data_IF_013573841230
#
_entry.id   IF_013573841230
#
_cell.length_a   1.000
_cell.length_b   1.000
_cell.length_c   1.000
_cell.angle_alpha   90.00
_cell.angle_beta   90.00
_cell.angle_gamma   90.00
#
_symmetry.space_group_name_H-M   'P 1'
#
loop_
_entity.id
_entity.type
_entity.pdbx_description
1 polymer ?
#
# COMPACT_ATOMS: atom_id res chain seq x y z
N UNK A 1 -39.71 29.58 28.79
CA UNK A 1 -39.82 28.96 27.49
C UNK A 1 -38.46 27.70 27.44
N UNK A 2 -37.22 28.47 27.66
CA UNK A 2 -35.91 27.92 27.45
C UNK A 2 -35.70 26.42 27.80
N UNK A 3 -35.60 26.33 29.46
CA UNK A 3 -35.39 25.10 29.49
C UNK A 3 -36.66 23.69 29.33
N UNK A 4 -37.43 24.03 28.91
CA UNK A 4 -38.66 22.99 28.79
C UNK A 4 -38.27 22.67 27.28
N UNK A 5 -37.69 22.96 26.31
CA UNK A 5 -37.15 22.94 24.82
C UNK A 5 -35.87 22.20 25.44
N UNK A 6 -35.17 22.39 26.20
CA UNK A 6 -33.67 21.78 26.66
C UNK A 6 -34.25 20.17 26.93
N UNK A 7 -34.69 20.17 27.76
CA UNK A 7 -35.49 18.60 28.03
C UNK A 7 -35.92 17.75 26.95
N UNK A 8 -36.68 18.15 26.22
CA UNK A 8 -37.23 17.79 24.96
C UNK A 8 -36.20 17.15 24.18
N UNK A 9 -35.16 18.42 23.96
CA UNK A 9 -34.01 17.99 22.93
C UNK A 9 -33.21 16.84 23.67
N UNK A 10 -32.79 16.92 24.76
CA UNK A 10 -32.15 15.77 25.44
C UNK A 10 -32.93 14.57 25.54
N UNK A 11 -34.15 14.53 25.52
CA UNK A 11 -35.17 13.28 25.22
C UNK A 11 -35.07 12.60 23.72
N UNK A 12 -34.50 13.72 22.55
CA UNK A 12 -34.31 12.91 21.52
C UNK A 12 -33.36 12.56 21.35
N UNK A 13 -32.21 12.52 21.90
CA UNK A 13 -31.16 12.20 21.83
C UNK A 13 -31.21 10.70 22.56
N UNK A 14 -32.15 10.27 22.94
CA UNK A 14 -31.96 9.03 24.15
C UNK A 14 -32.30 7.59 23.30
N UNK A 15 -32.28 6.42 23.19
CA UNK A 15 -32.27 5.43 22.14
C UNK A 15 -33.83 5.25 22.73
N UNK A 16 -34.55 5.14 21.67
CA UNK A 16 -35.98 5.04 21.27
C UNK A 16 -36.38 3.23 22.22
N UNK A 17 -37.06 3.61 22.97
CA UNK A 17 -37.93 2.19 23.68
C UNK A 17 -39.20 2.27 23.52
N UNK A 18 -39.33 1.51 22.27
CA UNK A 18 -40.90 1.73 21.53
C UNK A 18 -41.32 3.08 21.10
N UNK A 19 -42.08 2.61 19.85
CA UNK A 19 -43.20 3.61 19.38
C UNK A 19 -44.65 2.62 19.62
N UNK A 20 -43.97 1.73 21.03
CA UNK A 20 -45.91 1.46 21.81
C UNK A 20 -46.10 2.31 22.60
N UNK A 21 -45.73 2.92 23.42
CA UNK A 21 -46.72 3.83 24.20
C UNK A 21 -46.60 5.27 23.90
N UNK A 22 -47.82 5.98 23.79
CA UNK A 22 -47.65 7.21 23.81
C UNK A 22 -47.90 7.87 25.03
N UNK A 23 -46.66 7.92 26.00
CA UNK A 23 -46.40 8.54 26.83
C UNK A 23 -45.68 9.67 26.72
N UNK A 24 -46.30 11.18 27.03
CA UNK A 24 -45.53 12.15 26.82
C UNK A 24 -44.51 12.16 27.57
N UNK A 25 -43.44 12.49 27.50
CA UNK A 25 -42.19 12.51 27.99
C UNK A 25 -42.27 13.66 28.71
N UNK A 26 -42.00 13.57 29.53
CA UNK A 26 -42.08 14.87 30.80
C UNK A 26 -40.58 15.09 31.63
N UNK A 27 -39.96 16.34 31.50
CA UNK A 27 -38.33 16.42 32.05
C UNK A 27 -38.06 15.37 33.26
N UNK A 28 -38.67 15.08 34.33
CA UNK A 28 -38.42 13.89 35.42
C UNK A 28 -37.93 12.70 34.59
N UNK A 29 -38.81 12.07 33.54
CA UNK A 29 -38.88 10.78 32.77
C UNK A 29 -37.64 10.87 31.68
N UNK A 30 -37.08 11.96 31.42
CA UNK A 30 -36.17 12.58 30.52
C UNK A 30 -35.03 12.10 31.70
N UNK A 31 -34.83 12.99 32.55
CA UNK A 31 -33.84 12.56 33.52
C UNK A 31 -33.56 11.85 33.92
N UNK A 32 -34.61 10.76 34.52
CA UNK A 32 -34.26 9.67 34.90
C UNK A 32 -33.51 8.15 33.80
N UNK A 33 -33.48 8.71 32.45
CA UNK A 33 -33.04 8.00 31.66
C UNK A 33 -32.01 8.62 31.40
N UNK A 34 -31.57 9.67 31.22
CA UNK A 34 -29.80 10.38 31.17
C UNK A 34 -29.02 9.50 32.02
N UNK A 35 -29.47 10.06 33.41
CA UNK A 35 -28.62 9.33 34.29
C UNK A 35 -28.24 8.11 34.91
N UNK A 36 -29.01 7.00 33.43
CA UNK A 36 -29.22 5.52 33.66
C UNK A 36 -28.43 5.55 32.02
N UNK A 37 -28.55 6.03 31.40
CA UNK A 37 -28.15 6.26 29.79
C UNK A 37 -26.75 6.78 29.48
N UNK A 38 -26.16 7.88 30.09
CA UNK A 38 -24.71 8.32 30.01
C UNK A 38 -23.69 7.47 30.91
N UNK A 39 -23.60 6.65 31.83
CA UNK A 39 -22.54 5.77 32.02
C UNK A 39 -22.76 4.43 31.12
N UNK A 40 -23.97 4.36 30.88
CA UNK A 40 -23.56 3.43 29.32
C UNK A 40 -22.89 3.60 28.40
N UNK A 41 -23.37 4.73 27.81
CA UNK A 41 -22.56 5.52 27.10
C UNK A 41 -21.14 5.24 26.75
N UNK A 42 -20.54 5.95 27.92
CA UNK A 42 -19.26 5.89 28.77
C UNK A 42 -18.43 4.30 28.73
N UNK A 43 -19.01 3.39 29.03
CA UNK A 43 -18.63 2.37 28.94
C UNK A 43 -18.08 1.26 27.67
N UNK A 44 -19.39 1.80 26.70
CA UNK A 44 -19.41 1.49 25.16
C UNK A 44 -17.86 2.16 24.52
N UNK A 45 -17.87 3.40 24.66
CA UNK A 45 -17.01 4.05 24.24
C UNK A 45 -15.70 3.54 24.64
N UNK A 46 -15.33 3.24 25.94
CA UNK A 46 -14.32 2.38 26.64
C UNK A 46 -13.98 1.53 25.89
N UNK A 47 -14.90 0.47 25.54
CA UNK A 47 -14.43 -1.09 25.33
C UNK A 47 -14.51 -0.94 23.44
N UNK A 48 -15.11 0.19 23.18
CA UNK A 48 -14.71 0.42 21.23
C UNK A 48 -13.33 0.66 21.16
N UNK A 49 -12.77 1.89 21.98
CA UNK A 49 -11.66 2.89 22.32
C UNK A 49 -10.11 1.17 22.33
N UNK A 50 -10.63 0.69 23.22
CA UNK A 50 -10.00 -0.78 23.89
C UNK A 50 -9.89 -1.79 22.36
N UNK A 51 -10.52 -2.18 21.57
CA UNK A 51 -10.85 -2.74 20.73
C UNK A 51 -10.33 -2.11 19.27
N UNK A 52 -10.85 -0.93 19.14
CA UNK A 52 -9.59 -0.38 18.31
C UNK A 52 -8.67 -0.49 18.25
N UNK A 53 -7.71 -0.15 19.79
CA UNK A 53 -6.01 0.19 19.87
C UNK A 53 -5.61 -1.74 19.13
N UNK A 54 -6.09 -2.43 20.28
CA UNK A 54 -6.32 -3.85 19.55
C UNK A 54 -6.10 -4.40 18.36
N UNK A 55 -7.12 -3.99 17.39
CA UNK A 55 -7.09 -4.01 16.30
C UNK A 55 -6.01 -3.21 15.31
N UNK A 56 -5.60 -2.29 15.51
CA UNK A 56 -4.93 -1.31 15.04
C UNK A 56 -3.19 -2.08 15.54
N UNK A 57 -2.83 -2.56 16.89
CA UNK A 57 -1.91 -3.28 16.87
C UNK A 57 -2.16 -4.48 16.19
N UNK A 58 -2.78 -5.70 16.39
CA UNK A 58 -2.85 -6.84 15.29
C UNK A 58 -2.62 -6.41 14.10
N UNK A 59 -3.11 -5.51 13.37
CA UNK A 59 -2.46 -4.67 11.66
C UNK A 59 -1.45 -4.76 11.98
N UNK A 60 -0.87 -4.17 12.61
CA UNK A 60 0.73 -3.72 12.89
C UNK A 60 1.37 -4.87 13.01
N UNK A 61 1.51 -5.60 14.12
CA UNK A 61 2.04 -6.87 14.16
C UNK A 61 2.26 -7.74 12.58
N UNK A 62 1.19 -7.72 12.15
CA UNK A 62 0.68 -8.81 10.77
C UNK A 62 1.49 -8.15 9.67
N UNK A 63 1.89 -6.60 9.94
CA UNK A 63 2.19 -5.65 8.73
C UNK A 63 3.63 -6.35 8.78
N UNK A 64 3.88 -6.13 10.30
CA UNK A 64 5.45 -6.63 10.33
C UNK A 64 6.17 -7.96 10.16
N UNK A 65 5.37 -8.97 10.35
CA UNK A 65 5.62 -10.73 10.53
C UNK A 65 5.54 -10.55 8.82
N UNK A 66 4.84 -10.23 8.40
CA UNK A 66 4.34 -10.07 6.53
C UNK A 66 5.94 -8.89 6.05
N UNK A 67 6.58 -8.26 6.56
CA UNK A 67 7.63 -7.93 6.31
C UNK A 67 8.93 -8.25 6.57
N UNK A 68 8.88 -8.73 7.66
CA UNK A 68 10.21 -9.94 8.19
C UNK A 68 9.73 -11.38 7.37
N UNK A 69 8.56 -11.77 6.77
CA UNK A 69 8.28 -13.15 5.94
C UNK A 69 9.03 -12.80 4.56
N UNK A 70 9.39 -11.75 4.15
CA UNK A 70 9.17 -11.24 2.57
C UNK A 70 10.62 -10.50 2.03
N UNK A 71 11.49 -10.84 3.19
CA UNK A 71 13.13 -10.82 2.51
C UNK A 71 13.07 -12.32 1.45
N UNK A 72 12.69 -12.26 0.59
CA UNK A 72 13.40 -12.55 -0.75
C UNK A 72 13.64 -11.31 -1.53
N UNK A 73 14.23 -10.32 -1.34
CA UNK A 73 14.30 -9.06 -2.79
C UNK A 73 13.39 -9.36 -3.97
N UNK A 74 11.80 -8.35 -3.72
CA UNK A 74 10.74 -8.78 -4.38
C UNK A 74 11.50 -7.83 -5.48
N UNK A 75 11.98 -7.91 -6.71
CA UNK A 75 12.98 -7.87 -7.41
C UNK A 75 11.54 -8.12 -8.61
N UNK A 76 10.93 -7.48 -9.49
CA UNK A 76 10.80 -8.30 -10.65
C UNK A 76 11.04 -7.71 -11.97
N UNK A 77 11.20 -8.61 -12.78
CA UNK A 77 12.49 -8.29 -14.06
C UNK A 77 11.22 -8.94 -14.95
N UNK A 78 10.88 -8.14 -16.17
CA UNK A 78 10.46 -8.49 -16.98
C UNK A 78 11.24 -8.02 -18.68
N UNK A 79 11.15 -8.71 -19.84
CA UNK A 79 11.52 -8.30 -20.74
C UNK A 79 10.91 -8.68 -22.04
N UNK A 80 10.58 -7.51 -22.51
CA UNK A 80 10.21 -7.96 -24.17
C UNK A 80 10.76 -7.55 -25.31
N UNK A 81 11.13 -8.50 -26.22
CA UNK A 81 11.83 -8.21 -27.43
C UNK A 81 11.03 -8.11 -28.34
N UNK A 82 11.34 -6.64 -28.77
CA UNK A 82 11.14 -5.64 -29.93
C UNK A 82 11.39 -6.28 -31.70
N UNK A 83 10.54 -6.13 -32.55
CA UNK A 83 11.01 -6.19 -33.70
C UNK A 83 10.92 -8.30 -34.51
N UNK A 84 11.39 -7.87 -35.65
CA UNK A 84 11.24 -9.40 -36.19
C UNK A 84 12.92 -9.78 -36.33
N UNK A 85 14.05 -8.64 -35.81
CA UNK A 85 15.05 -9.20 -35.63
C UNK A 85 15.84 -9.85 -34.28
N UNK A 86 14.45 -9.52 -33.75
CA UNK A 86 15.13 -9.48 -32.09
C UNK A 86 16.08 -8.87 -31.83
N UNK A 87 16.92 -8.02 -31.93
CA UNK A 87 17.99 -6.89 -31.74
C UNK A 87 17.75 -5.89 -30.72
N UNK A 88 16.40 -5.48 -30.22
CA UNK A 88 15.66 -4.15 -29.48
C UNK A 88 14.86 -4.78 -28.82
N UNK A 89 14.72 -4.89 -27.40
CA UNK A 89 14.75 -5.18 -26.32
C UNK A 89 14.12 -4.15 -25.17
N UNK A 90 12.74 -3.95 -24.60
CA UNK A 90 12.47 -3.51 -23.59
C UNK A 90 12.64 -4.01 -22.15
N UNK A 91 13.20 -3.53 -21.15
CA UNK A 91 13.13 -4.33 -20.03
C UNK A 91 12.38 -3.60 -18.93
N UNK A 92 11.81 -3.89 -17.86
CA UNK A 92 10.96 -3.20 -17.13
C UNK A 92 11.15 -3.98 -15.75
N UNK A 93 12.14 -3.24 -14.97
CA UNK A 93 12.74 -3.63 -13.60
C UNK A 93 11.82 -2.51 -12.34
N UNK A 94 11.05 -3.79 -11.33
CA UNK A 94 10.35 -3.17 -10.42
C UNK A 94 11.39 -3.53 -8.91
N UNK A 95 11.56 -2.72 -8.39
CA UNK A 95 12.38 -2.83 -7.12
C UNK A 95 12.10 -1.81 -6.02
N UNK A 96 12.43 -2.56 -4.93
CA UNK A 96 12.56 -1.26 -3.54
C UNK A 96 14.04 -0.69 -3.81
N UNK A 97 14.01 0.83 -4.15
CA UNK A 97 15.11 1.72 -4.09
C UNK A 97 16.22 1.64 -2.93
N UNK A 98 17.19 0.61 -2.55
CA UNK A 98 18.12 1.02 -2.01
C UNK A 98 19.18 1.65 -1.45
N UNK A 99 19.70 2.03 -2.83
CA UNK A 99 20.64 3.20 -3.23
C UNK A 99 20.67 4.42 -4.40
N UNK A 100 21.12 5.08 -4.58
CA UNK A 100 20.44 6.50 -5.17
C UNK A 100 21.41 6.07 -6.80
N UNK A 101 22.22 5.63 -6.89
CA UNK A 101 22.74 5.24 -8.08
C UNK A 101 22.43 3.66 -8.91
N UNK A 102 21.90 3.14 -8.32
CA UNK A 102 21.38 1.64 -8.89
C UNK A 102 21.38 1.74 -10.38
N UNK A 103 20.29 2.69 -10.70
CA UNK A 103 20.09 2.52 -11.95
C UNK A 103 20.80 3.10 -12.96
N UNK A 104 21.93 4.28 -12.60
CA UNK A 104 22.79 4.87 -13.22
C UNK A 104 23.63 3.74 -13.44
N UNK A 105 24.52 2.82 -12.50
CA UNK A 105 25.04 1.77 -12.67
C UNK A 105 24.61 0.51 -13.79
N UNK A 106 23.96 0.78 -12.98
CA UNK A 106 22.82 -0.36 -14.28
C UNK A 106 23.34 -0.14 -15.91
N UNK A 107 22.89 0.88 -16.12
CA UNK A 107 22.92 1.61 -17.50
C UNK A 107 24.55 1.60 -18.08
N UNK A 108 25.35 1.99 -16.93
CA UNK A 108 26.73 1.85 -17.51
C UNK A 108 27.50 0.47 -17.80
N UNK A 109 27.03 -0.15 -17.08
CA UNK A 109 27.42 -1.59 -17.14
C UNK A 109 27.24 -2.80 -18.33
N UNK A 110 25.53 -1.90 -19.28
CA UNK A 110 25.13 -2.19 -20.44
C UNK A 110 25.90 -1.78 -20.96
N UNK A 111 25.80 -0.64 -20.93
CA UNK A 111 26.82 0.25 -22.14
C UNK A 111 28.33 -0.57 -22.43
N UNK A 112 29.16 -0.78 -21.06
CA UNK A 112 30.14 -1.66 -21.12
C UNK A 112 29.82 -2.81 -21.50
N UNK A 113 28.86 -3.66 -21.96
CA UNK A 113 28.71 -4.98 -22.29
C UNK A 113 28.37 -4.55 -23.91
N UNK A 114 28.45 -3.82 -24.70
CA UNK A 114 28.25 -3.42 -25.95
C UNK A 114 26.75 -3.64 -25.86
N UNK A 115 25.69 -2.95 -25.04
CA UNK A 115 24.40 -2.29 -25.37
C UNK A 115 24.18 -1.26 -26.02
N UNK A 116 23.57 -0.64 -27.02
CA UNK A 116 22.87 0.72 -27.08
C UNK A 116 21.92 0.81 -26.18
N UNK A 117 21.93 1.79 -25.16
CA UNK A 117 20.32 2.95 -24.62
C UNK A 117 20.31 3.59 -25.60
N UNK A 118 18.62 3.46 -25.70
CA UNK A 118 17.94 4.04 -26.67
C UNK A 118 16.62 4.81 -25.81
N UNK A 119 16.28 4.33 -24.46
CA UNK A 119 15.21 5.15 -23.64
C UNK A 119 15.96 4.53 -22.50
N UNK A 120 15.71 5.16 -21.20
CA UNK A 120 15.82 5.19 -20.04
C UNK A 120 14.79 6.03 -19.36
N UNK A 121 14.19 5.18 -18.43
CA UNK A 121 13.07 6.32 -17.21
C UNK A 121 13.14 5.61 -15.82
N UNK A 122 13.00 6.15 -15.28
CA UNK A 122 12.45 6.26 -14.02
C UNK A 122 11.22 6.33 -13.11
N UNK A 123 10.34 5.93 -12.63
CA UNK A 123 8.76 6.11 -11.86
C UNK A 123 8.77 5.46 -10.81
N UNK A 124 7.99 6.38 -9.84
CA UNK A 124 8.25 5.91 -8.20
C UNK A 124 6.73 5.42 -8.50
N UNK A 125 6.66 4.34 -7.51
CA UNK A 125 5.30 3.36 -7.91
C UNK A 125 4.56 3.51 -6.54
N UNK A 126 5.73 3.33 -5.46
CA UNK A 126 5.39 3.25 -3.82
C UNK A 126 5.91 4.44 -3.58
N UNK A 127 5.38 5.58 -2.93
CA UNK A 127 6.26 6.48 -1.97
C UNK A 127 6.87 5.96 -0.76
N UNK A 128 5.99 5.32 0.01
CA UNK A 128 6.18 5.01 1.48
C UNK A 128 6.68 3.99 1.64
N UNK A 129 7.38 2.89 0.57
CA UNK A 129 7.70 1.49 0.75
C UNK A 129 9.11 2.01 -0.20
N UNK A 130 9.35 2.82 -0.88
CA UNK A 130 10.38 3.59 -2.33
C UNK A 130 10.47 2.78 -2.86
N UNK A 131 9.23 1.88 -3.72
CA UNK A 131 8.90 1.42 -5.01
C UNK A 131 8.99 1.81 -5.95
N UNK A 132 10.40 1.91 -6.99
CA UNK A 132 10.58 2.12 -8.09
C UNK A 132 10.25 1.37 -9.28
N UNK A 133 10.02 1.84 -10.83
CA UNK A 133 10.21 1.35 -11.70
C UNK A 133 11.32 1.63 -12.53
N UNK A 134 12.19 1.03 -13.66
CA UNK A 134 13.02 1.59 -14.07
C UNK A 134 12.44 0.70 -15.89
N UNK A 135 12.37 1.81 -16.51
CA UNK A 135 12.02 1.36 -17.87
C UNK A 135 13.17 1.48 -18.91
N UNK A 136 13.75 0.37 -19.59
CA UNK A 136 15.28 0.64 -20.28
C UNK A 136 14.69 0.24 -21.79
N UNK A 137 15.02 1.11 -22.65
CA UNK A 137 14.81 -0.04 -24.21
C UNK A 137 16.21 0.03 -24.71
N UNK A 138 16.91 -1.07 -24.80
CA UNK A 138 17.93 -1.39 -25.75
C UNK A 138 18.47 -1.83 -26.82
N UNK A 139 19.14 -1.84 -27.70
CA UNK A 139 19.49 -2.32 -29.00
C UNK A 139 20.84 -3.08 -28.41
N UNK A 140 20.69 -4.19 -28.92
CA UNK A 140 22.21 -5.09 -28.79
C UNK A 140 23.29 -5.10 -30.00
N UNK A 141 24.13 -4.79 -29.88
CA UNK A 141 25.09 -4.72 -31.23
C UNK A 141 25.39 -6.00 -32.00
N UNK A 142 25.41 -7.09 -30.60
CA UNK A 142 25.38 -8.39 -31.39
C UNK A 142 24.39 -9.16 -31.26
N UNK A 143 23.84 -9.86 -31.97
CA UNK A 143 22.71 -10.93 -31.27
C UNK A 143 23.23 -12.24 -30.85
N UNK A 144 22.91 -12.84 -29.97
CA UNK A 144 23.68 -13.90 -28.91
C UNK A 144 23.39 -14.99 -29.87
N UNK A 145 24.51 -16.10 -30.13
CA UNK A 145 23.90 -17.16 -30.65
C UNK A 145 22.87 -17.86 -30.57
N UNK A 146 22.03 -18.17 -31.69
CA UNK A 146 20.92 -19.22 -30.93
C UNK A 146 21.37 -20.36 -30.55
N UNK A 147 21.15 -20.96 -29.27
CA UNK A 147 21.40 -21.53 -28.67
C UNK A 147 21.13 -21.65 -27.30
N UNK A 148 21.38 -20.44 -26.87
CA UNK A 148 20.92 -19.75 -25.01
C UNK A 148 19.93 -18.98 -25.57
N UNK A 149 19.01 -19.04 -24.13
CA UNK A 149 17.85 -17.88 -23.66
C UNK A 149 18.43 -16.90 -23.43
N UNK A 150 18.54 -15.93 -24.52
CA UNK A 150 19.04 -14.60 -24.31
C UNK A 150 18.43 -13.57 -23.37
N UNK A 151 17.19 -13.71 -22.99
CA UNK A 151 16.58 -13.14 -22.42
C UNK A 151 16.78 -13.52 -20.97
N UNK A 152 17.26 -14.93 -20.52
CA UNK A 152 17.85 -15.52 -19.16
C UNK A 152 19.26 -15.01 -19.30
N UNK A 153 20.01 -15.18 -20.30
CA UNK A 153 21.27 -14.13 -20.17
C UNK A 153 21.13 -12.50 -19.77
N UNK A 154 20.56 -12.21 -20.02
CA UNK A 154 20.27 -10.41 -19.84
C UNK A 154 19.43 -10.44 -19.01
N UNK A 155 18.49 -11.32 -18.14
CA UNK A 155 18.00 -10.96 -16.90
C UNK A 155 18.94 -11.38 -15.83
N UNK A 156 19.49 -12.30 -16.07
CA UNK A 156 20.92 -12.73 -15.21
C UNK A 156 21.97 -11.05 -14.72
N UNK A 157 22.55 -10.83 -16.16
CA UNK A 157 23.61 -10.02 -16.05
C UNK A 157 23.14 -8.96 -15.39
N UNK A 158 20.98 -8.26 -15.86
CA UNK A 158 20.81 -6.96 -14.56
C UNK A 158 20.77 -7.80 -13.20
N UNK A 159 20.44 -8.72 -13.00
CA UNK A 159 20.48 -8.88 -11.74
C UNK A 159 21.67 -9.00 -10.77
N UNK A 160 22.90 -9.63 -11.63
CA UNK A 160 24.10 -9.19 -10.61
C UNK A 160 24.60 -7.98 -10.77
N UNK A 161 24.13 -7.12 -11.75
CA UNK A 161 24.69 -5.55 -12.04
C UNK A 161 23.86 -4.43 -10.75
N UNK A 162 22.74 -5.31 -10.13
CA UNK A 162 22.39 -4.71 -9.32
C UNK A 162 22.29 -5.10 -7.69
N UNK A 163 22.74 -6.42 -7.79
CA UNK A 163 23.61 -6.61 -6.34
C UNK A 163 24.36 -5.84 -5.84
#
# INVERSE_FOLDING_TARGET
MRLHASYLTLGTLLPDQSSSSKKKWCAPSIMDRVVTYIPKLLNEVEELTIRKKKLAEDIESEKSQRLERQDPQTRAISVLELGESGDEVVVQISMKKEKEDEFSNLLNVMEMQGSSILSASTSLVCRDQRVVCYNLHVKMDEKPCEGDDYITVLKNNITSSLS
#
